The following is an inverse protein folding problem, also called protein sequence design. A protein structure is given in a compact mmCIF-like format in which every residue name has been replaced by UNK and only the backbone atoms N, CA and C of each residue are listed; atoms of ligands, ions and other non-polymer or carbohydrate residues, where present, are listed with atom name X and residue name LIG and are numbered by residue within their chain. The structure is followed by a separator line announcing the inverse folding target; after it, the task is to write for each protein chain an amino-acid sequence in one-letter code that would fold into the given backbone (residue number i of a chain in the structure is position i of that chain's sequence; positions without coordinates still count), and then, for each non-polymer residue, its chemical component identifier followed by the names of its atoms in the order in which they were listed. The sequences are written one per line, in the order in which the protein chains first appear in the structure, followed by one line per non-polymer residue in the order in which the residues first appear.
data_IF_433429728801
#
_entry.id   IF_433429728801
#
_cell.length_a   1.000
_cell.length_b   1.000
_cell.length_c   1.000
_cell.angle_alpha   90.00
_cell.angle_beta   90.00
_cell.angle_gamma   90.00
#
_symmetry.space_group_name_H-M   'P 1'
#
loop_
_entity.id
_entity.type
_entity.pdbx_description
1 polymer ?
#
# COMPACT_ATOMS: atom_id res chain seq x y z
N UNK A 1 12.19 -14.37 -0.75
CA UNK A 1 12.41 -14.57 -2.37
C UNK A 1 10.76 -14.26 -3.06
N UNK A 2 10.41 -13.65 -3.72
CA UNK A 2 9.31 -13.50 -4.35
C UNK A 2 8.35 -15.02 -4.74
N UNK A 3 6.97 -15.30 -4.33
CA UNK A 3 6.27 -16.58 -4.52
C UNK A 3 4.97 -16.34 -5.83
N UNK A 4 5.24 -15.18 -6.43
CA UNK A 4 4.12 -14.74 -6.90
C UNK A 4 4.01 -15.56 -8.44
N UNK A 5 2.97 -16.48 -8.54
CA UNK A 5 2.66 -17.03 -9.72
C UNK A 5 3.22 -16.48 -10.98
N UNK A 6 2.77 -14.79 -11.18
CA UNK A 6 3.24 -14.15 -12.11
C UNK A 6 4.21 -13.15 -11.82
N UNK A 7 5.30 -13.25 -12.22
CA UNK A 7 6.63 -11.96 -11.30
C UNK A 7 6.13 -10.63 -11.72
N UNK A 8 5.44 -10.35 -13.10
CA UNK A 8 5.29 -9.45 -13.81
C UNK A 8 4.28 -8.91 -12.96
N UNK A 9 3.15 -9.70 -12.28
CA UNK A 9 2.17 -8.81 -11.60
C UNK A 9 2.76 -8.59 -10.47
N UNK A 10 4.02 -8.72 -9.92
CA UNK A 10 4.56 -8.33 -8.03
C UNK A 10 4.38 -6.89 -8.07
N UNK A 11 3.66 -5.97 -6.78
CA UNK A 11 3.68 -4.95 -6.78
C UNK A 11 4.78 -3.86 -6.53
N UNK A 12 6.31 -4.88 -6.22
CA UNK A 12 7.44 -4.74 -5.97
C UNK A 12 7.93 -5.46 -6.46
N UNK A 13 8.19 -5.83 -7.45
CA UNK A 13 9.59 -6.53 -8.64
C UNK A 13 9.92 -7.50 -8.03
N UNK A 14 9.49 -8.19 -7.29
CA UNK A 14 9.56 -9.49 -6.93
C UNK A 14 10.53 -9.09 -5.05
N UNK A 15 9.95 -8.38 -4.88
CA UNK A 15 10.45 -8.08 -3.70
C UNK A 15 9.33 -7.86 -2.27
N UNK A 16 8.49 -8.27 -3.07
CA UNK A 16 6.52 -8.43 -1.97
C UNK A 16 6.46 -9.01 -0.74
N UNK A 17 7.37 -10.68 -0.73
CA UNK A 17 7.60 -10.88 0.91
C UNK A 17 8.35 -10.22 2.20
N UNK A 18 8.66 -8.74 1.72
CA UNK A 18 9.39 -8.24 2.84
C UNK A 18 8.17 -7.81 3.66
N UNK A 19 8.67 -8.01 4.81
CA UNK A 19 7.94 -7.76 5.90
C UNK A 19 8.68 -6.15 7.11
N UNK A 20 7.87 -5.89 7.69
CA UNK A 20 8.10 -4.77 8.54
C UNK A 20 8.89 -3.70 7.79
N UNK A 21 7.84 -2.97 6.91
CA UNK A 21 8.39 -2.15 5.91
C UNK A 21 7.58 -0.72 6.22
N UNK A 22 8.07 0.94 5.74
CA UNK A 22 7.53 1.69 5.44
C UNK A 22 7.37 1.56 4.04
N UNK A 23 6.18 1.60 3.35
CA UNK A 23 5.46 1.40 1.79
C UNK A 23 5.09 2.88 1.37
N UNK A 24 5.10 3.37 0.53
CA UNK A 24 4.46 4.53 -0.16
C UNK A 24 3.18 3.81 -1.51
N UNK A 25 2.36 4.51 -1.57
CA UNK A 25 1.56 4.11 -2.45
C UNK A 25 0.74 5.57 -3.45
N UNK A 26 1.45 5.43 -4.57
CA UNK A 26 1.13 6.68 -5.47
C UNK A 26 0.24 6.41 -6.15
N UNK A 27 -1.30 7.85 -5.45
CA UNK A 27 -2.36 7.37 -6.44
C UNK A 27 -2.47 8.77 -7.81
N UNK A 28 -2.71 7.80 -8.75
CA UNK A 28 -2.64 9.02 -9.94
C UNK A 28 -4.15 9.25 -10.69
N UNK A 29 -4.93 9.76 -10.65
CA UNK A 29 -6.11 9.91 -11.23
C UNK A 29 -5.82 9.94 -12.77
N UNK A 30 -4.41 9.88 -13.70
CA UNK A 30 -4.19 10.23 -15.13
C UNK A 30 -2.51 10.45 -14.85
N UNK A 31 -2.05 9.46 -16.48
CA UNK A 31 -0.53 9.42 -16.25
C UNK A 31 -0.11 10.81 -16.05
N UNK A 32 -0.46 12.09 -16.40
CA UNK A 32 0.03 13.40 -16.20
C UNK A 32 -0.25 13.94 -14.88
N UNK A 33 -0.84 13.27 -14.12
CA UNK A 33 -1.08 13.67 -12.90
C UNK A 33 -0.15 13.39 -11.66
N UNK A 34 0.63 14.49 -10.85
CA UNK A 34 1.22 14.60 -9.90
C UNK A 34 1.12 12.99 -9.03
N UNK A 35 -0.35 13.12 -8.66
CA UNK A 35 -0.78 11.47 -7.89
C UNK A 35 -0.56 12.29 -6.40
N UNK A 36 -1.66 11.29 -5.45
CA UNK A 36 -1.55 11.41 -3.70
C UNK A 36 -0.78 10.58 -3.55
N UNK A 37 0.37 11.09 -2.41
CA UNK A 37 0.95 10.01 -1.48
C UNK A 37 0.69 9.45 -0.43
N UNK A 38 0.63 8.32 -0.20
CA UNK A 38 -0.01 7.80 0.73
C UNK A 38 1.08 6.82 1.43
N UNK A 39 1.30 6.74 2.37
CA UNK A 39 2.67 6.32 3.63
C UNK A 39 1.76 5.04 3.98
N UNK A 40 2.54 3.94 4.75
CA UNK A 40 1.86 2.99 5.32
C UNK A 40 2.83 2.05 5.92
N UNK A 41 2.55 1.51 6.93
CA UNK A 41 3.63 0.59 7.59
C UNK A 41 2.66 -0.31 7.61
N UNK A 42 3.28 -1.89 7.60
CA UNK A 42 3.14 -2.74 7.78
C UNK A 42 4.05 -3.90 8.45
N UNK A 43 3.66 -4.32 9.20
CA UNK A 43 4.57 -5.56 10.13
C UNK A 43 4.53 -6.74 9.44
N UNK A 44 3.40 -7.32 8.99
CA UNK A 44 3.02 -8.47 8.03
C UNK A 44 4.23 -8.10 7.08
N UNK A 45 3.55 -9.42 5.58
CA UNK A 45 4.48 -9.22 4.72
C UNK A 45 3.60 -8.03 3.85
N UNK A 46 4.42 -7.34 2.93
CA UNK A 46 4.05 -6.67 1.84
C UNK A 46 3.18 -6.93 1.11
N UNK A 47 2.98 -8.13 0.65
CA UNK A 47 2.25 -8.91 -0.26
C UNK A 47 0.38 -9.15 0.28
N UNK A 48 0.71 -9.72 1.82
CA UNK A 48 -0.88 -9.91 2.44
C UNK A 48 -1.18 -7.96 2.83
N UNK A 49 0.06 -7.04 2.90
CA UNK A 49 -0.95 -5.86 3.21
C UNK A 49 -1.63 -5.70 1.44
N UNK A 50 -1.16 -5.76 0.93
CA UNK A 50 -1.16 -5.39 -0.57
C UNK A 50 -2.56 -6.16 -1.03
N UNK A 51 -2.73 -7.20 -0.88
CA UNK A 51 -4.02 -7.96 -0.64
C UNK A 51 -5.17 -7.62 -0.07
N UNK A 52 -4.99 -6.86 1.61
CA UNK A 52 -6.05 -6.72 2.42
C UNK A 52 -6.55 -5.34 1.15
N UNK A 53 -5.21 -4.33 1.15
CA UNK A 53 -5.97 -2.87 0.31
C UNK A 53 -6.54 -3.52 -0.98
N UNK A 54 -6.47 -4.44 -1.88
CA UNK A 54 -6.86 -5.26 -3.18
C UNK A 54 -8.31 -5.14 -2.72
N UNK A 55 -8.56 -5.51 -1.47
CA UNK A 55 -10.03 -6.21 -1.13
C UNK A 55 -10.73 -5.27 -0.49
N UNK A 56 -10.21 -4.02 0.12
CA UNK A 56 -11.09 -3.08 0.43
C UNK A 56 -11.57 -1.86 -1.08
N UNK A 57 -10.55 -2.07 -1.67
CA UNK A 57 -10.76 -1.41 -2.76
C UNK A 57 -12.01 -1.94 -3.90
N UNK A 58 -12.74 -3.58 -3.68
CA UNK A 58 -13.20 -3.78 -4.69
C UNK A 58 -15.19 -4.70 -3.40
N UNK A 59 -14.35 -4.19 -2.29
CA UNK A 59 -15.85 -4.01 -1.48
C UNK A 59 -16.33 -2.67 -0.86
N UNK A 60 -17.34 -2.53 -1.48
CA UNK A 60 -17.82 -1.16 -0.66
C UNK A 60 -17.97 -1.03 0.60
N UNK A 61 -18.67 -1.64 1.28
CA UNK A 61 -18.63 -2.15 2.82
C UNK A 61 -17.61 -2.13 4.05
N UNK A 62 -15.74 -1.80 2.92
CA UNK A 62 -14.63 -1.95 3.85
C UNK A 62 -13.82 -0.28 2.85
N UNK A 63 -15.00 0.64 2.28
CA UNK A 63 -14.43 1.61 1.75
C UNK A 63 -13.37 2.25 2.91
N UNK A 64 -14.10 2.81 4.23
CA UNK A 64 -13.93 3.31 5.21
C UNK A 64 -12.59 2.96 6.25
N UNK A 65 -12.40 1.47 5.55
CA UNK A 65 -11.18 0.61 6.58
C UNK A 65 -9.80 1.37 6.51
N UNK A 66 -9.86 2.17 5.51
CA UNK A 66 -8.15 2.76 5.62
C UNK A 66 -8.53 4.00 4.66
N UNK A 67 -7.65 5.34 4.96
CA UNK A 67 -7.58 6.38 4.24
C UNK A 67 -7.05 6.07 2.91
N UNK A 68 -6.55 5.25 2.43
CA UNK A 68 -6.05 4.85 1.04
C UNK A 68 -7.55 4.72 0.33
N UNK A 69 -8.23 3.63 1.25
CA UNK A 69 -9.33 3.32 0.40
C UNK A 69 -10.38 4.16 0.33
N UNK A 70 -10.77 4.83 1.28
CA UNK A 70 -11.23 5.99 1.38
C UNK A 70 -11.21 7.06 0.25
N UNK A 71 -10.06 7.36 -0.47
CA UNK A 71 -9.38 7.53 -1.27
C UNK A 71 -9.82 7.22 -2.85
N UNK A 72 -9.12 6.20 -2.52
CA UNK A 72 -9.35 4.92 -4.24
C UNK A 72 -10.94 5.47 -4.16
N UNK A 73 -12.37 5.37 -3.24
CA UNK A 73 -13.32 4.85 -3.61
C UNK A 73 -14.19 6.39 -3.99
N UNK A 74 -13.44 7.27 -3.24
CA UNK A 74 -13.94 8.84 -3.69
C UNK A 74 -13.13 8.84 -5.61
N UNK A 75 -12.71 8.41 -5.74
CA UNK A 75 -12.47 8.32 -7.36
C UNK A 75 -12.96 7.40 -8.25
N UNK A 76 -13.48 6.50 -7.74
CA UNK A 76 -13.95 5.20 -8.45
C UNK A 76 -15.73 5.84 -8.42
N UNK A 77 -16.36 6.36 -7.26
CA UNK A 77 -17.63 7.12 -7.70
C UNK A 77 -17.24 8.19 -8.52
N UNK A 78 -16.68 8.69 -9.01
CA UNK A 78 -16.27 9.66 -9.92
C UNK A 78 -16.15 9.53 -11.42
N UNK A 79 -16.29 7.91 -11.57
CA UNK A 79 -15.99 7.30 -12.61
C UNK A 79 -14.28 7.53 -13.15
N UNK A 80 -13.73 7.28 -12.18
CA UNK A 80 -12.27 7.21 -12.49
C UNK A 80 -11.62 6.33 -11.69
N UNK A 81 -10.81 6.02 -13.15
CA UNK A 81 -9.94 3.98 -12.67
C UNK A 81 -8.67 5.40 -12.33
N UNK A 82 -8.33 4.57 -10.59
CA UNK A 82 -6.99 5.22 -10.24
C UNK A 82 -5.77 4.18 -10.55
N UNK A 83 -4.65 4.96 -11.10
CA UNK A 83 -3.08 4.27 -11.37
C UNK A 83 -2.26 3.94 -9.92
N UNK A 84 -2.50 3.28 -9.42
CA UNK A 84 -1.77 2.88 -8.21
C UNK A 84 0.17 2.41 -8.46
N UNK A 85 0.35 2.94 -8.07
CA UNK A 85 1.92 2.45 -7.94
C UNK A 85 2.63 2.34 -6.54
N UNK A 86 3.42 1.29 -6.22
CA UNK A 86 3.65 1.00 -5.08
C UNK A 86 5.14 1.27 -4.80
N UNK A 87 6.13 1.36 -3.63
CA UNK A 87 7.25 1.43 -3.61
C UNK A 87 7.57 1.56 -2.38
N UNK A 88 8.51 0.65 -2.30
CA UNK A 88 9.31 0.65 -0.24
C UNK A 88 10.00 1.69 -0.28
N UNK A 89 9.63 2.61 0.75
CA UNK A 89 11.18 3.60 1.61
C UNK A 89 11.55 3.22 1.89
N UNK A 90 11.07 2.39 3.17
CA UNK A 90 12.04 1.92 4.18
C UNK A 90 12.30 0.76 5.50
N UNK A 91 12.74 -0.11 5.72
CA UNK A 91 12.65 -0.95 6.19
C UNK A 91 12.38 -0.19 8.18
N UNK A 92 10.90 -0.99 8.43
CA UNK A 92 10.65 -0.16 9.89
C UNK A 92 11.63 -0.81 10.78
N UNK A 93 12.21 -0.67 11.79
CA UNK A 93 13.10 -1.24 12.99
C UNK A 93 11.78 -1.82 13.77
N UNK A 94 11.93 -3.18 13.84
CA UNK A 94 10.80 -3.34 15.09
C UNK A 94 11.09 -2.91 16.70
N UNK A 95 9.96 -2.25 16.72
CA UNK A 95 9.86 -1.79 17.96
C UNK A 95 10.40 -2.15 19.61
N UNK A 96 11.78 -1.38 19.99
CA UNK A 96 12.33 -2.76 21.22
C UNK A 96 11.87 -1.58 22.53
N UNK A 97 11.20 -2.83 23.14
CA UNK A 97 10.00 -2.31 24.55
C UNK A 97 11.57 -1.94 25.39
N UNK A 98 11.31 -0.48 25.52
CA UNK A 98 12.28 -0.06 26.80
C UNK A 98 12.93 1.12 26.37
N UNK A 99 12.94 1.95 25.50
CA UNK A 99 13.22 3.32 24.59
C UNK A 99 11.89 3.97 24.53
N UNK A 100 11.47 5.55 25.44
CA UNK A 100 10.33 6.37 25.11
C UNK A 100 10.63 6.75 24.04
N UNK A 101 11.05 6.73 23.27
CA UNK A 101 11.21 7.34 22.00
C UNK A 101 10.63 6.53 20.89
N UNK A 102 8.76 7.00 20.29
CA UNK A 102 8.10 6.78 19.26
C UNK A 102 8.90 7.05 18.25
N UNK A 103 9.52 6.07 17.33
CA UNK A 103 9.93 6.76 16.01
C UNK A 103 8.73 5.82 15.40
N UNK A 104 7.75 7.16 15.00
CA UNK A 104 6.90 6.91 14.44
C UNK A 104 6.88 7.79 12.95
#
# INVERSE_FOLDING_TARGET
MCNCRKKASCPLDGNCQKSKLIYQCTVKKSENDEGVQYIGLTENTFKTRWYQHKHTFRHEDKSNSTELSKYVWSLQNKNIEPILKWKVIEHAQPYKNGSKLCDL
#
